data_IF_695510243899
#
_entry.id   IF_695510243899
#
_cell.length_a   1.000
_cell.length_b   1.000
_cell.length_c   1.000
_cell.angle_alpha   90.00
_cell.angle_beta   90.00
_cell.angle_gamma   90.00
#
_symmetry.space_group_name_H-M   'P 1'
#
loop_
_entity.id
_entity.type
_entity.pdbx_description
1 polymer ?
#
# COMPACT_ATOMS: atom_id res chain seq x y z
N UNK A 1 -11.59 6.72 -2.99
CA UNK A 1 -9.76 5.91 -3.06
C UNK A 1 -9.39 5.39 -4.13
N UNK A 2 -10.02 4.07 -4.13
CA UNK A 2 -9.31 2.59 -5.22
C UNK A 2 -9.96 3.82 -6.46
N UNK A 3 -11.25 4.23 -6.88
CA UNK A 3 -11.19 4.53 -8.54
C UNK A 3 -9.93 5.90 -8.41
N UNK A 4 -9.68 6.40 -8.49
CA UNK A 4 -9.01 7.52 -7.76
C UNK A 4 -7.18 7.03 -8.39
N UNK A 5 -6.74 6.34 -7.52
CA UNK A 5 -5.62 5.22 -7.75
C UNK A 5 -5.76 5.17 -8.89
N UNK A 6 -6.82 3.81 -9.34
CA UNK A 6 -7.11 3.12 -10.72
C UNK A 6 -7.08 3.80 -12.12
N UNK A 7 -7.52 5.09 -12.35
CA UNK A 7 -7.62 6.63 -13.16
C UNK A 7 -6.39 7.01 -13.32
N UNK A 8 -5.65 7.03 -12.22
CA UNK A 8 -4.23 7.26 -12.15
C UNK A 8 -3.43 6.52 -13.19
N UNK A 9 -3.59 5.00 -12.83
CA UNK A 9 -2.96 3.99 -12.49
C UNK A 9 -2.75 3.56 -14.57
N UNK A 10 -4.46 3.89 -15.07
CA UNK A 10 -4.91 3.72 -16.68
C UNK A 10 -3.96 4.51 -17.32
N UNK A 11 -3.62 5.56 -16.87
CA UNK A 11 -2.99 6.70 -17.88
C UNK A 11 -1.46 5.85 -18.26
N UNK A 12 -1.22 5.25 -18.23
CA UNK A 12 0.35 4.31 -18.83
C UNK A 12 -0.44 3.29 -19.90
N UNK A 13 -1.90 2.97 -20.16
CA UNK A 13 -1.98 1.57 -20.98
C UNK A 13 -1.82 0.46 -21.25
N UNK A 14 -1.35 0.12 -19.48
CA UNK A 14 -0.97 -1.31 -19.26
C UNK A 14 -1.57 -2.11 -18.27
N UNK A 15 -2.77 -3.18 -18.96
CA UNK A 15 -3.32 -4.44 -18.54
C UNK A 15 -4.40 -4.05 -17.63
N UNK A 16 -5.40 -3.29 -18.23
CA UNK A 16 -6.76 -3.08 -17.98
C UNK A 16 -7.53 -4.17 -17.58
N UNK A 17 -7.60 -5.38 -17.91
CA UNK A 17 -8.31 -6.65 -17.20
C UNK A 17 -7.79 -6.81 -15.92
N UNK A 18 -6.66 -7.09 -15.30
CA UNK A 18 -5.85 -7.50 -14.39
C UNK A 18 -6.40 -6.11 -13.31
N UNK A 19 -6.35 -5.36 -13.60
CA UNK A 19 -6.57 -4.02 -12.76
C UNK A 19 -8.58 -4.13 -12.49
N UNK A 20 -8.98 -4.13 -14.03
CA UNK A 20 -10.68 -4.00 -13.07
C UNK A 20 -10.45 -5.82 -12.04
N UNK A 21 -9.90 -6.84 -12.52
CA UNK A 21 -10.00 -7.83 -11.53
C UNK A 21 -10.01 -7.67 -10.43
N UNK A 22 -8.54 -6.93 -9.89
CA UNK A 22 -7.78 -6.80 -8.67
C UNK A 22 -9.02 -5.57 -7.73
N UNK A 23 -9.82 -5.09 -8.96
CA UNK A 23 -10.58 -3.61 -8.41
C UNK A 23 -11.98 -4.37 -7.84
N UNK A 24 -12.72 -5.08 -7.94
CA UNK A 24 -13.60 -6.01 -7.93
C UNK A 24 -13.33 -6.84 -7.15
N UNK A 25 -12.24 -7.76 -6.49
CA UNK A 25 -11.75 -8.27 -5.64
C UNK A 25 -11.87 -7.70 -4.22
N UNK A 26 -11.06 -6.79 -4.01
CA UNK A 26 -11.05 -5.48 -2.96
C UNK A 26 -12.55 -4.61 -2.86
N UNK A 27 -13.00 -4.51 -3.68
CA UNK A 27 -14.77 -4.23 -3.10
C UNK A 27 -15.47 -5.49 -2.58
N UNK A 28 -15.60 -6.65 -3.29
CA UNK A 28 -15.95 -7.85 -2.79
C UNK A 28 -15.65 -7.99 -0.72
N UNK A 29 -14.12 -7.83 -1.00
CA UNK A 29 -13.13 -7.75 -0.08
C UNK A 29 -14.08 -6.95 1.22
N UNK A 30 -14.28 -5.66 0.96
CA UNK A 30 -14.46 -4.52 1.62
C UNK A 30 -16.08 -4.65 1.87
N UNK A 31 -16.68 -5.10 1.46
CA UNK A 31 -18.10 -5.61 1.70
C UNK A 31 -18.11 -6.29 2.67
N UNK A 32 -17.73 -7.57 2.04
CA UNK A 32 -18.15 -8.89 2.87
C UNK A 32 -16.84 -9.09 4.11
N UNK A 33 -15.41 -8.60 4.76
CA UNK A 33 -14.93 -8.87 5.58
C UNK A 33 -14.58 -7.98 7.18
N UNK A 34 -15.00 -8.30 7.93
CA UNK A 34 -14.90 -7.57 9.42
C UNK A 34 -13.44 -6.70 9.35
N UNK A 35 -12.20 -7.50 8.52
CA UNK A 35 -10.59 -7.27 8.62
C UNK A 35 -10.77 -6.90 7.63
N UNK A 36 -11.24 -6.39 6.87
CA UNK A 36 -10.30 -5.53 5.75
C UNK A 36 -9.48 -4.74 5.73
N UNK A 37 -8.74 -3.94 6.38
CA UNK A 37 -7.46 -2.97 6.34
C UNK A 37 -6.49 -3.62 5.72
N UNK A 38 -6.30 -4.93 6.11
CA UNK A 38 -4.75 -5.37 5.85
C UNK A 38 -5.01 -5.80 4.39
N UNK A 39 -6.42 -6.56 3.76
CA UNK A 39 -6.61 -6.71 2.45
C UNK A 39 -6.24 -5.61 1.27
N UNK A 40 -6.64 -4.16 1.84
CA UNK A 40 -7.04 -3.15 1.12
C UNK A 40 -5.21 -2.71 1.16
N UNK A 41 -4.50 -2.76 2.31
CA UNK A 41 -3.18 -2.94 2.07
C UNK A 41 -2.12 -3.62 1.43
N UNK A 42 -2.45 -4.80 1.50
CA UNK A 42 -2.02 -5.41 0.13
C UNK A 42 -2.19 -5.24 -1.06
N UNK A 43 -3.59 -5.09 -1.47
CA UNK A 43 -4.51 -4.37 -2.41
C UNK A 43 -3.65 -3.09 -3.25
N UNK A 44 -3.17 -2.49 -2.43
CA UNK A 44 -2.08 -1.25 -2.75
C UNK A 44 -0.96 -1.46 -3.46
N UNK A 45 -0.36 -3.06 -2.76
CA UNK A 45 1.08 -3.57 -3.44
C UNK A 45 0.44 -4.05 -4.69
N UNK A 46 -0.62 -4.87 -4.56
CA UNK A 46 -0.91 -5.44 -5.74
C UNK A 46 -1.00 -4.42 -6.86
N UNK A 47 -1.53 -3.28 -6.42
CA UNK A 47 -1.42 -2.37 -7.24
C UNK A 47 -0.13 -1.91 -8.33
N UNK A 48 1.03 -1.73 -7.23
CA UNK A 48 2.27 -1.45 -7.54
C UNK A 48 2.72 -2.43 -8.35
N UNK A 49 2.15 -3.63 -8.24
CA UNK A 49 2.80 -4.98 -9.01
C UNK A 49 2.15 -4.56 -10.58
N UNK A 50 0.73 -4.51 -10.63
CA UNK A 50 0.24 -4.30 -11.92
C UNK A 50 0.93 -3.52 -12.69
N UNK A 51 1.36 -2.08 -12.26
CA UNK A 51 1.60 -0.86 -12.94
C UNK A 51 3.16 -1.39 -12.95
N UNK A 52 3.75 -2.30 -13.01
CA UNK A 52 4.97 -2.48 -12.61
C UNK A 52 6.03 -1.92 -11.72
N UNK A 53 6.02 -1.74 -10.57
CA UNK A 53 6.78 -1.19 -9.58
C UNK A 53 6.51 -1.98 -8.27
N UNK A 54 6.50 -3.14 -8.53
CA UNK A 54 6.90 -4.36 -7.84
C UNK A 54 8.00 -4.37 -6.75
N UNK A 55 7.76 -4.32 -5.54
CA UNK A 55 8.85 -4.63 -4.46
C UNK A 55 8.24 -5.89 -3.99
N UNK A 56 9.87 -6.45 -3.84
CA UNK A 56 9.53 -8.46 -3.62
C UNK A 56 9.48 -8.40 -2.09
N UNK A 57 8.81 -8.19 -1.67
CA UNK A 57 8.43 -8.52 0.00
C UNK A 57 8.39 -9.95 0.18
N UNK A 58 7.64 -10.67 -0.44
CA UNK A 58 7.78 -12.10 -0.49
C UNK A 58 9.19 -12.83 -0.04
N UNK A 59 9.90 -12.59 -1.11
CA UNK A 59 11.09 -13.02 -0.70
C UNK A 59 12.07 -12.52 -0.14
N UNK A 60 12.10 -11.29 0.55
CA UNK A 60 12.53 -10.59 1.72
C UNK A 60 12.11 -10.78 3.01
N UNK A 61 11.40 -11.67 3.49
CA UNK A 61 10.30 -11.88 4.50
C UNK A 61 11.65 -11.70 5.71
N UNK A 62 12.77 -12.00 5.54
CA UNK A 62 13.79 -12.01 6.74
C UNK A 62 14.20 -10.74 7.30
N UNK A 63 13.41 -9.35 6.10
CA UNK A 63 14.70 -8.16 6.19
C UNK A 63 13.11 -7.41 6.81
N UNK A 64 13.66 -6.66 8.04
CA UNK A 64 12.93 -5.75 9.29
C UNK A 64 12.51 -4.45 8.74
N UNK A 65 13.33 -3.97 7.35
CA UNK A 65 12.99 -2.71 7.53
C UNK A 65 13.21 -2.31 5.98
N UNK A 66 12.82 -1.56 5.81
CA UNK A 66 12.39 -1.02 3.99
C UNK A 66 13.04 0.19 4.11
N UNK A 67 13.61 0.90 2.89
CA UNK A 67 14.34 1.82 2.63
C UNK A 67 13.63 2.67 1.64
N UNK A 68 12.41 3.82 1.87
CA UNK A 68 12.08 4.35 1.09
C UNK A 68 12.87 5.28 -0.42
N UNK A 69 13.92 5.35 0.46
CA UNK A 69 14.69 6.37 -0.51
C UNK A 69 15.14 5.47 -1.77
N UNK A 70 15.96 4.31 -1.62
CA UNK A 70 16.67 3.14 -2.19
C UNK A 70 15.62 1.99 -3.12
N UNK A 71 14.41 2.25 -2.27
CA UNK A 71 13.55 1.33 -2.37
C UNK A 71 13.67 0.13 -2.07
N UNK A 72 15.15 -0.52 -1.34
CA UNK A 72 15.18 -2.01 -0.77
C UNK A 72 15.05 -2.32 0.48
N UNK A 73 15.33 -3.49 0.52
CA UNK A 73 15.08 -4.06 2.10
C UNK A 73 15.92 -4.11 3.22
N UNK A 74 16.13 -4.32 4.22
CA UNK A 74 17.74 -3.56 5.25
C UNK A 74 17.41 -4.58 6.44
N UNK A 75 18.35 -4.88 6.73
CA UNK A 75 18.41 -6.14 7.97
C UNK A 75 18.79 -4.76 9.17
N UNK A 76 19.25 -3.47 9.22
CA UNK A 76 19.28 -2.63 9.99
C UNK A 76 18.41 -1.42 9.91
N UNK A 77 18.15 -0.99 10.67
CA UNK A 77 17.68 0.29 11.34
C UNK A 77 18.61 1.20 10.52
N UNK A 78 18.34 2.04 9.09
CA UNK A 78 19.50 3.26 8.65
C UNK A 78 18.39 4.33 8.49
N UNK A 79 19.53 5.42 7.84
CA UNK A 79 18.34 6.45 7.42
C UNK A 79 17.78 6.36 6.45
N UNK A 80 16.56 6.92 6.52
CA UNK A 80 14.97 6.48 5.94
C UNK A 80 14.60 5.37 5.48
N UNK A 81 15.00 4.68 6.48
CA UNK A 81 13.85 3.05 6.71
C UNK A 81 13.01 2.76 7.76
N UNK A 82 12.02 2.12 7.34
CA UNK A 82 10.93 2.04 8.72
C UNK A 82 11.15 0.45 8.77
N UNK A 83 10.16 0.34 9.69
CA UNK A 83 9.46 -1.18 9.77
C UNK A 83 9.16 -1.43 8.83
N UNK A 84 9.07 -2.88 7.88
CA UNK A 84 8.12 -3.13 7.41
C UNK A 84 7.32 -4.87 7.39
N UNK A 85 5.51 -4.28 8.14
CA UNK A 85 4.91 -5.29 8.54
C UNK A 85 4.60 -6.48 7.98
N UNK A 86 5.13 -7.40 7.87
CA UNK A 86 5.36 -8.61 6.40
C UNK A 86 4.02 -9.09 7.28
N UNK A 87 3.84 -9.69 7.93
CA UNK A 87 2.34 -9.92 8.95
C UNK A 87 0.92 -9.42 9.01
N UNK A 88 0.83 -8.26 8.45
CA UNK A 88 0.18 -7.72 7.71
C UNK A 88 -0.72 -7.92 6.22
N UNK A 89 0.39 -8.00 5.52
CA UNK A 89 0.08 -8.73 4.00
C UNK A 89 -0.11 -10.35 3.79
N UNK A 90 0.38 -11.25 5.12
CA UNK A 90 0.07 -11.94 5.32
C UNK A 90 -1.36 -11.99 5.52
N UNK A 91 -2.47 -11.46 6.13
CA UNK A 91 -3.02 -11.59 6.83
C UNK A 91 -3.18 -12.16 8.16
N UNK A 92 -1.95 -12.02 8.70
CA UNK A 92 -1.77 -12.98 9.96
C UNK A 92 -1.34 -11.83 11.46
N UNK A 93 -1.86 -12.47 12.57
CA UNK A 93 -1.79 -11.11 13.52
C UNK A 93 -2.39 -10.34 13.76
N UNK A 94 -2.48 -9.53 14.55
CA UNK A 94 -3.03 -8.04 15.01
C UNK A 94 -2.45 -6.76 13.97
N UNK A 95 -2.87 -5.70 13.70
CA UNK A 95 -2.87 -4.67 13.20
C UNK A 95 -2.48 -4.03 13.96
N UNK A 96 -1.57 -2.72 13.53
CA UNK A 96 -1.49 -1.54 14.60
C UNK A 96 -1.38 -0.30 13.81
N UNK A 97 -1.71 0.90 14.28
CA UNK A 97 -2.00 2.29 13.46
C UNK A 97 -0.52 2.46 13.06
N UNK A 98 0.33 2.04 13.77
CA UNK A 98 2.06 2.33 13.14
C UNK A 98 2.24 1.65 12.25
N UNK A 99 1.79 0.47 12.32
CA UNK A 99 2.05 -0.49 10.99
C UNK A 99 1.35 -0.09 9.87
N UNK A 100 -0.15 -0.08 10.17
CA UNK A 100 -0.93 0.10 8.88
C UNK A 100 -0.27 1.60 8.30
N UNK A 101 0.13 2.46 8.80
CA UNK A 101 0.99 3.93 8.76
C UNK A 101 2.24 3.86 7.92
N UNK A 102 2.73 2.49 8.38
CA UNK A 102 4.33 3.00 7.62
C UNK A 102 4.01 1.83 6.28
N UNK A 103 2.77 1.12 6.15
CA UNK A 103 2.63 0.42 4.93
C UNK A 103 2.20 1.58 3.70
N UNK A 104 1.47 2.60 4.25
CA UNK A 104 1.12 3.39 3.66
C UNK A 104 2.15 4.46 3.19
N UNK A 105 3.06 4.66 3.55
CA UNK A 105 4.52 5.54 3.63
C UNK A 105 4.73 4.81 2.73
N UNK A 106 4.84 3.62 2.60
CA UNK A 106 6.27 3.32 1.56
C UNK A 106 5.61 3.06 0.13
N UNK A 107 4.11 2.60 0.17
CA UNK A 107 2.83 2.87 -0.65
C UNK A 107 3.10 4.09 -1.59
N UNK A 108 3.05 5.17 -0.30
CA UNK A 108 3.00 6.69 -1.36
C UNK A 108 4.42 6.98 -1.84
N UNK A 109 5.30 6.40 -1.10
CA UNK A 109 6.59 7.04 -1.81
C UNK A 109 7.00 6.22 -3.12
N UNK A 110 6.73 5.23 -3.22
CA UNK A 110 7.09 4.17 -4.46
C UNK A 110 6.51 4.65 -5.50
N UNK A 111 4.80 4.73 -5.07
CA UNK A 111 3.89 5.00 -6.26
C UNK A 111 3.71 6.82 -6.53
N UNK A 112 4.59 7.35 -5.38
CA UNK A 112 5.08 8.97 -6.17
C UNK A 112 6.11 9.16 -7.19
N UNK A 113 7.17 8.49 -6.32
CA UNK A 113 8.81 8.44 -6.95
C UNK A 113 8.38 7.59 -8.20
N UNK A 114 7.70 7.03 -8.69
CA UNK A 114 7.92 5.96 -9.60
C UNK A 114 7.17 5.93 -10.90
N UNK A 115 6.05 6.13 -10.40
CA UNK A 115 4.93 6.91 -11.36
C UNK A 115 3.88 8.06 -11.54
N UNK A 116 3.72 9.05 -10.49
CA UNK A 116 3.17 10.45 -10.52
C UNK A 116 3.86 11.32 -11.10
N UNK A 117 5.10 11.37 -10.27
CA UNK A 117 6.22 12.16 -10.92
C UNK A 117 6.68 12.08 -12.53
N UNK A 118 6.37 10.86 -13.28
CA UNK A 118 6.73 10.82 -14.90
C UNK A 118 5.50 11.21 -15.29
N UNK A 119 4.34 11.36 -14.77
CA UNK A 119 3.18 11.74 -15.45
C UNK A 119 2.78 12.93 -15.07
N UNK A 120 3.48 13.93 -13.92
CA UNK A 120 3.46 14.95 -13.50
C UNK A 120 1.88 15.35 -12.66
N UNK A 121 1.73 14.21 -12.06
CA UNK A 121 0.20 14.29 -10.84
C UNK A 121 0.60 13.99 -9.81
N UNK A 122 0.11 14.58 -8.70
CA UNK A 122 -0.01 14.28 -7.25
C UNK A 122 -0.93 13.00 -6.93
N UNK A 123 -0.38 12.74 -5.72
CA UNK A 123 -1.72 11.96 -4.59
C UNK A 123 -2.72 12.42 -4.68
N UNK A 124 -3.77 11.77 -5.36
CA UNK A 124 -4.87 12.22 -5.15
C UNK A 124 -5.53 12.07 -3.91
N UNK A 125 -6.39 13.34 -3.19
CA UNK A 125 -7.06 13.91 -2.50
C UNK A 125 -8.10 12.74 -1.60
N UNK A 126 -8.73 11.94 -2.73
CA UNK A 126 -9.69 10.90 -2.11
C UNK A 126 -8.82 9.71 -1.41
N UNK A 127 -7.44 9.52 -1.94
CA UNK A 127 -6.79 8.44 -1.26
C UNK A 127 -6.20 9.45 0.17
N UNK A 128 -6.10 10.64 -0.34
CA UNK A 128 -5.40 11.29 1.26
C UNK A 128 -6.65 11.04 2.45
N UNK A 129 -7.40 11.30 1.85
CA UNK A 129 -8.61 11.11 3.08
C UNK A 129 -8.93 10.13 3.55
N UNK A 130 -9.17 8.81 2.57
CA UNK A 130 -9.49 7.76 2.77
C UNK A 130 -8.60 6.82 3.92
N UNK A 131 -7.03 7.29 3.55
CA UNK A 131 -5.84 6.41 4.38
C UNK A 131 -6.18 7.46 6.03
N UNK A 132 -6.52 8.81 5.72
CA UNK A 132 -6.63 9.07 6.91
C UNK A 132 -7.97 9.04 8.26
N UNK A 133 -9.03 8.62 7.20
CA UNK A 133 -10.40 7.89 7.87
C UNK A 133 -9.82 6.36 8.52
N UNK A 134 -8.82 5.65 7.61
CA UNK A 134 -8.02 4.14 8.51
C UNK A 134 -7.72 4.67 9.83
N UNK A 135 -6.38 5.36 9.45
CA UNK A 135 -5.72 6.01 10.63
C UNK A 135 -6.56 6.61 11.81
N UNK A 136 -7.25 7.61 11.62
CA UNK A 136 -7.78 8.08 12.71
C UNK A 136 -8.96 6.70 13.56
N UNK A 137 -9.18 5.85 12.84
CA UNK A 137 -10.64 4.95 12.77
C UNK A 137 -9.16 3.57 13.92
N UNK A 138 -8.63 3.80 13.62
CA UNK A 138 -7.67 2.77 14.02
C UNK A 138 -6.90 3.28 15.45
N UNK A 139 -6.71 4.46 15.53
CA UNK A 139 -6.24 5.56 16.95
C UNK A 139 -7.13 5.04 17.67
N UNK A 140 -8.29 5.95 17.31
CA UNK A 140 -9.54 6.18 18.25
C UNK A 140 -10.11 4.28 18.69
N UNK A 141 -9.97 3.11 18.37
CA UNK A 141 -9.83 2.02 18.61
C UNK A 141 -8.48 1.30 19.24
N UNK A 142 -7.91 2.23 20.13
CA UNK A 142 -6.54 1.90 20.87
C UNK A 142 -6.00 0.51 19.32
N UNK A 143 -5.68 0.52 18.82
CA UNK A 143 -4.38 -0.06 17.85
C UNK A 143 -3.72 0.17 17.76
N UNK A 144 -3.01 -0.34 18.87
CA UNK A 144 -1.59 0.19 19.22
C UNK A 144 -0.66 -0.51 19.25
#
# INVERSE_FOLDING_TARGET
>A
SIVSLVNLSILEGQKINDLYSSVKEILEIIIMKKYWISFYCEWLFKLLKIIGYQIDYENNKNYKFFNFINQKFENINIENSIIFPHHILEHSGKISHSEIRNLFLIFESIYTKNHLDNINYKMPVNFINFKNLILNYLKENNYD
#
